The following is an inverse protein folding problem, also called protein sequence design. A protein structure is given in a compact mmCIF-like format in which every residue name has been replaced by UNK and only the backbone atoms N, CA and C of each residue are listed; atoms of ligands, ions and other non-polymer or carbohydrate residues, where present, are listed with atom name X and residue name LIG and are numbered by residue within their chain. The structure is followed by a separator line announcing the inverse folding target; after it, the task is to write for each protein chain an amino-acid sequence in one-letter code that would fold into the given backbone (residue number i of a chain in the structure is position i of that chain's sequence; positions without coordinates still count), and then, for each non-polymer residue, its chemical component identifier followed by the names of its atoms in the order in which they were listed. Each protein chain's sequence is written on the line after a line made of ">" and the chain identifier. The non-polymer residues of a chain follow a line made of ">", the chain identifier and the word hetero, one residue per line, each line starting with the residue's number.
data_IF_283003977488
#
_entry.id   IF_283003977488
#
_cell.length_a   1.000
_cell.length_b   1.000
_cell.length_c   1.000
_cell.angle_alpha   90.00
_cell.angle_beta   90.00
_cell.angle_gamma   90.00
#
_symmetry.space_group_name_H-M   'P 1'
#
loop_
_entity.id
_entity.type
_entity.pdbx_description
1 polymer ?
#
# COMPACT_ATOMS: atom_id res chain seq x y z
N UNK A 1 -13.43 -24.60 2.16
CA UNK A 1 -14.17 -23.55 2.90
C UNK A 1 -13.37 -21.99 3.61
N UNK A 2 -13.88 -20.82 2.73
CA UNK A 2 -12.93 -19.54 3.15
C UNK A 2 -12.27 -19.35 4.15
N UNK A 3 -11.10 -19.03 3.71
CA UNK A 3 -10.21 -18.71 5.26
C UNK A 3 -9.61 -17.55 4.64
N UNK A 4 -9.32 -16.22 5.56
CA UNK A 4 -8.63 -15.06 5.45
C UNK A 4 -7.77 -15.31 6.38
N UNK A 5 -6.31 -14.72 5.32
CA UNK A 5 -5.04 -14.43 6.15
C UNK A 5 -4.57 -13.40 6.18
N UNK A 6 -5.25 -12.35 7.34
CA UNK A 6 -5.25 -10.73 7.10
C UNK A 6 -3.61 -10.67 7.43
N UNK A 7 -2.64 -10.01 6.70
CA UNK A 7 -1.39 -9.54 7.00
C UNK A 7 -1.09 -7.95 6.97
N UNK A 8 -0.68 -7.87 8.36
CA UNK A 8 -0.50 -6.53 8.65
C UNK A 8 0.84 -6.44 9.29
N UNK A 9 1.51 -5.06 8.50
CA UNK A 9 2.86 -4.89 9.04
C UNK A 9 3.05 -3.68 10.44
N UNK A 10 3.91 -4.23 11.31
CA UNK A 10 4.20 -3.03 12.60
C UNK A 10 5.14 -2.23 12.06
N UNK A 11 5.50 -1.04 12.63
CA UNK A 11 6.84 -0.52 12.35
C UNK A 11 6.52 1.08 13.49
N UNK A 12 6.53 0.62 14.61
CA UNK A 12 6.51 1.98 16.18
C UNK A 12 4.93 2.17 15.69
N UNK A 13 4.25 1.45 15.71
CA UNK A 13 2.87 1.66 15.61
C UNK A 13 1.80 1.68 16.73
N UNK A 14 2.51 1.88 18.16
CA UNK A 14 1.78 2.12 19.46
C UNK A 14 0.52 3.23 19.15
N UNK A 15 0.45 4.31 18.82
CA UNK A 15 -0.58 4.76 18.82
C UNK A 15 -1.60 4.40 17.81
N UNK A 16 -1.50 3.73 16.98
CA UNK A 16 -3.04 3.16 16.13
C UNK A 16 -3.35 1.76 16.65
N UNK A 17 -2.21 0.78 16.74
CA UNK A 17 -2.30 -0.63 16.59
C UNK A 17 -3.69 -1.24 17.86
N UNK A 18 -3.52 -0.29 18.83
CA UNK A 18 -4.62 -1.26 19.61
C UNK A 18 -6.38 -0.82 19.14
N UNK A 19 -6.56 0.29 18.64
CA UNK A 19 -8.29 0.49 17.63
C UNK A 19 -8.17 -0.61 17.01
N UNK A 20 -6.93 -0.45 15.84
CA UNK A 20 -6.97 -1.71 14.42
C UNK A 20 -7.38 -2.85 15.13
N UNK A 21 -6.78 -3.30 16.33
CA UNK A 21 -6.84 -4.78 16.83
C UNK A 21 -8.07 -5.10 17.74
N UNK A 22 -8.87 -3.71 18.03
CA UNK A 22 -10.26 -3.49 18.51
C UNK A 22 -11.23 -4.23 17.28
N UNK A 23 -11.17 -3.13 15.88
CA UNK A 23 -12.29 -3.64 15.13
C UNK A 23 -11.94 -4.94 14.23
N UNK A 24 -10.27 -5.16 14.26
CA UNK A 24 -10.04 -6.80 13.84
C UNK A 24 -11.06 -7.99 14.75
N UNK A 25 -10.70 -7.69 16.04
CA UNK A 25 -11.22 -9.16 16.23
C UNK A 25 -12.95 -8.75 17.03
N UNK A 26 -13.78 -7.43 16.43
CA UNK A 26 -15.08 -7.48 16.45
C UNK A 26 -15.63 -8.21 14.99
N UNK A 27 -14.49 -8.48 13.93
CA UNK A 27 -15.11 -8.98 12.76
C UNK A 27 -16.25 -10.10 12.88
N UNK A 28 -16.92 -9.97 12.19
CA UNK A 28 -18.19 -11.26 12.22
C UNK A 28 -18.21 -12.37 11.58
N UNK A 29 -17.04 -12.34 10.53
CA UNK A 29 -16.69 -13.32 10.15
C UNK A 29 -15.37 -13.71 11.11
N UNK A 30 -15.74 -14.81 11.49
CA UNK A 30 -14.14 -15.21 12.32
C UNK A 30 -13.29 -16.37 12.10
N UNK A 31 -13.97 -16.65 10.83
CA UNK A 31 -12.50 -17.55 10.01
C UNK A 31 -11.04 -16.68 9.96
N UNK A 32 -10.24 -16.23 10.14
CA UNK A 32 -9.29 -15.90 9.87
C UNK A 32 -8.27 -16.15 10.68
N UNK A 33 -7.20 -15.64 10.00
CA UNK A 33 -5.61 -15.67 10.91
C UNK A 33 -5.20 -14.32 10.84
N UNK A 34 -4.75 -13.45 11.98
CA UNK A 34 -3.82 -12.55 11.82
C UNK A 34 -2.43 -12.69 11.35
N UNK A 35 -1.71 -12.44 10.97
CA UNK A 35 -0.21 -12.39 11.04
C UNK A 35 0.71 -10.87 10.54
N UNK A 36 0.94 -10.50 12.01
CA UNK A 36 1.51 -9.37 11.89
C UNK A 36 3.13 -9.92 11.83
N UNK A 37 3.62 -8.62 11.19
CA UNK A 37 4.95 -8.94 11.02
C UNK A 37 5.30 -7.60 11.44
N UNK A 38 6.21 -7.31 12.54
CA UNK A 38 6.99 -6.27 13.14
C UNK A 38 8.53 -6.12 12.67
N UNK A 39 8.23 -5.06 12.01
CA UNK A 39 9.73 -4.35 11.36
C UNK A 39 10.49 -3.83 12.50
N UNK A 40 11.03 -4.77 13.28
CA UNK A 40 11.84 -4.20 14.27
C UNK A 40 11.24 -2.90 15.24
N UNK A 41 9.85 -2.73 15.60
CA UNK A 41 9.52 -1.57 16.65
C UNK A 41 10.01 -1.23 17.77
N UNK A 42 10.56 0.00 18.45
CA UNK A 42 11.23 0.14 19.27
C UNK A 42 10.76 0.90 20.67
N UNK A 43 8.82 1.10 19.98
CA UNK A 43 7.72 1.75 20.66
C UNK A 43 6.98 0.79 21.80
N UNK A 44 6.32 1.15 22.28
CA UNK A 44 5.11 -0.09 23.07
C UNK A 44 4.29 -1.06 21.99
N UNK A 45 4.81 -1.08 20.58
CA UNK A 45 4.21 -1.80 19.64
C UNK A 45 4.35 -3.80 19.79
N UNK A 46 5.54 -3.33 20.48
CA UNK A 46 6.09 -5.18 21.07
C UNK A 46 5.19 -5.48 21.87
N UNK A 47 4.98 -4.65 23.22
CA UNK A 47 4.30 -4.67 24.32
C UNK A 47 2.82 -5.04 24.38
N UNK A 48 1.80 -4.07 23.13
CA UNK A 48 0.46 -4.47 23.03
C UNK A 48 0.19 -5.89 22.12
N UNK A 49 1.50 -6.40 21.29
CA UNK A 49 0.94 -7.41 20.81
C UNK A 49 1.15 -8.58 21.65
N UNK A 50 2.16 -8.74 22.67
CA UNK A 50 2.57 -9.61 23.72
C UNK A 50 1.29 -9.78 24.55
N UNK A 51 0.31 -8.92 24.78
CA UNK A 51 -0.54 -8.47 25.67
C UNK A 51 -2.23 -9.64 25.02
N UNK A 52 -1.52 -9.81 23.90
CA UNK A 52 -2.78 -10.18 22.85
C UNK A 52 -2.74 -11.83 22.97
N UNK A 53 -3.53 -12.12 23.66
CA UNK A 53 -4.40 -13.85 24.25
C UNK A 53 -5.60 -14.05 23.21
N UNK A 54 -4.89 -14.65 21.77
CA UNK A 54 -6.00 -15.00 20.73
C UNK A 54 -5.48 -15.95 19.51
N UNK A 55 -5.10 -16.83 19.50
CA UNK A 55 -5.09 -17.79 18.94
C UNK A 55 -4.99 -18.16 17.12
N UNK A 56 -5.44 -16.72 16.74
CA UNK A 56 -5.29 -16.18 15.23
C UNK A 56 -4.91 -15.75 15.38
N UNK A 57 -3.31 -15.45 16.21
CA UNK A 57 -2.63 -14.09 16.11
C UNK A 57 -0.91 -14.85 15.87
N UNK A 58 -0.65 -14.89 14.74
CA UNK A 58 0.38 -15.32 14.34
C UNK A 58 1.79 -13.95 14.34
N UNK A 59 2.51 -14.20 15.29
CA UNK A 59 3.17 -12.96 15.36
C UNK A 59 4.84 -13.16 14.89
N UNK A 60 5.72 -12.80 13.93
CA UNK A 60 7.27 -12.99 13.36
C UNK A 60 7.83 -11.14 13.41
N UNK A 61 8.76 -11.17 13.87
CA UNK A 61 9.27 -10.51 14.22
C UNK A 61 10.64 -10.84 13.35
N UNK A 62 11.25 -9.46 12.75
CA UNK A 62 12.08 -8.81 12.15
C UNK A 62 13.29 -8.38 13.42
N UNK A 63 14.47 -8.97 13.11
CA UNK A 63 15.65 -8.23 13.76
C UNK A 63 15.98 -6.57 13.09
N UNK A 64 15.42 -6.35 11.97
CA UNK A 64 15.44 -5.28 11.86
C UNK A 64 14.72 -4.10 10.55
N UNK A 65 14.20 -3.43 10.41
CA UNK A 65 13.17 -3.02 9.08
C UNK A 65 13.96 -3.18 7.83
N UNK A 66 12.77 -4.38 7.25
CA UNK A 66 13.33 -4.83 5.85
C UNK A 66 12.64 -4.37 4.90
N UNK A 67 11.65 -3.63 5.36
CA UNK A 67 10.43 -2.52 4.32
C UNK A 67 9.07 -3.24 3.84
N UNK A 68 8.05 -2.87 3.63
CA UNK A 68 6.87 -3.19 3.47
C UNK A 68 6.84 -4.37 2.74
N UNK A 69 7.46 -4.58 1.60
CA UNK A 69 7.24 -5.38 0.55
C UNK A 69 7.92 -6.71 1.22
N UNK A 70 9.08 -6.82 1.40
CA UNK A 70 9.52 -7.85 2.57
C UNK A 70 8.54 -8.50 3.45
N UNK A 71 8.36 -7.91 4.33
CA UNK A 71 7.78 -7.73 5.64
C UNK A 71 5.95 -8.68 5.38
N UNK A 72 5.31 -7.34 4.04
CA UNK A 72 4.02 -8.33 3.34
C UNK A 72 4.42 -9.55 2.89
N UNK A 73 5.02 -9.94 2.01
CA UNK A 73 5.51 -11.64 1.53
C UNK A 73 5.74 -12.53 2.89
N UNK A 74 6.50 -11.94 3.17
CA UNK A 74 6.67 -12.91 4.81
C UNK A 74 5.60 -13.10 5.87
N UNK A 75 4.25 -12.20 5.16
CA UNK A 75 2.88 -12.37 6.52
C UNK A 75 2.19 -13.40 4.89
N UNK A 76 1.93 -13.30 3.58
CA UNK A 76 1.67 -13.77 2.95
C UNK A 76 1.93 -15.43 2.18
N UNK A 77 3.21 -15.33 2.09
CA UNK A 77 3.85 -16.72 2.68
C UNK A 77 3.10 -17.88 3.53
N UNK A 78 3.44 -17.01 4.54
CA UNK A 78 2.98 -18.16 6.24
C UNK A 78 1.61 -17.84 6.14
N UNK A 79 0.43 -16.98 5.72
CA UNK A 79 -0.78 -17.29 5.71
C UNK A 79 -1.43 -18.55 4.39
N UNK A 80 -0.50 -18.38 2.95
CA UNK A 80 -0.89 -19.68 1.91
C UNK A 80 0.15 -20.86 2.71
N UNK A 81 0.94 -21.03 3.58
CA UNK A 81 1.31 -22.41 4.03
C UNK A 81 -0.11 -22.71 5.10
N UNK A 82 -0.77 -22.13 5.75
CA UNK A 82 -1.54 -21.66 6.49
C UNK A 82 -3.19 -22.33 5.54
N UNK A 83 -3.08 -22.74 4.53
CA UNK A 83 -4.52 -22.61 3.76
C UNK A 83 -5.22 -21.71 3.87
N UNK A 84 -4.91 -20.49 3.93
CA UNK A 84 -5.63 -19.52 3.52
C UNK A 84 -6.19 -19.25 2.06
N UNK A 85 -7.32 -19.22 1.73
CA UNK A 85 -7.83 -19.07 0.68
C UNK A 85 -7.67 -17.95 -0.26
N UNK A 86 -7.95 -16.50 1.19
CA UNK A 86 -7.79 -15.13 0.55
C UNK A 86 -6.93 -14.38 1.78
N UNK A 87 -5.89 -13.46 0.90
CA UNK A 87 -4.83 -12.98 2.13
C UNK A 87 -5.65 -11.47 1.55
N UNK A 88 -5.48 -10.88 2.97
CA UNK A 88 -5.90 -9.34 3.08
C UNK A 88 -5.23 -8.59 3.56
N UNK A 89 -3.97 -7.74 2.66
CA UNK A 89 -3.28 -6.93 3.24
C UNK A 89 -4.36 -5.88 3.94
N UNK A 90 -4.05 -5.52 5.11
CA UNK A 90 -4.21 -4.63 5.59
C UNK A 90 -3.23 -3.36 6.65
N UNK A 91 -3.55 -2.56 6.88
CA UNK A 91 -2.70 -1.56 7.15
C UNK A 91 -3.24 -0.98 8.61
N UNK A 92 -2.63 -1.08 9.71
CA UNK A 92 -3.16 -1.01 11.00
C UNK A 92 -3.36 0.48 11.52
N UNK A 93 -3.36 1.54 10.65
CA UNK A 93 -3.89 2.58 10.61
C UNK A 93 -5.33 3.37 10.34
N UNK A 94 -5.66 1.93 10.10
CA UNK A 94 -7.29 2.22 9.49
C UNK A 94 -8.45 2.06 10.47
N UNK A 95 -9.77 2.35 10.46
CA UNK A 95 -10.65 2.37 11.01
C UNK A 95 -11.64 1.31 10.33
N UNK A 96 -12.53 0.67 10.72
CA UNK A 96 -13.38 -0.52 9.40
C UNK A 96 -14.72 -1.05 10.59
N UNK A 97 -15.82 -1.40 9.63
CA UNK A 97 -16.69 -1.77 10.32
C UNK A 97 -16.54 -3.54 10.73
N UNK A 98 -17.24 -3.79 11.66
CA UNK A 98 -17.14 -5.45 11.91
C UNK A 98 -17.87 -6.11 11.25
N UNK A 99 -18.07 -5.65 9.96
CA UNK A 99 -18.99 -6.70 8.54
C UNK A 99 -17.77 -6.42 7.35
N UNK A 100 -16.84 -6.03 7.29
CA UNK A 100 -15.97 -5.76 6.65
C UNK A 100 -15.55 -7.00 5.65
N UNK A 101 -14.84 -7.57 6.61
CA UNK A 101 -14.46 -9.26 6.14
C UNK A 101 -15.06 -9.86 4.88
N UNK A 102 -16.40 -10.27 6.12
CA UNK A 102 -17.49 -10.62 5.23
C UNK A 102 -18.46 -10.13 3.78
N UNK A 103 -17.98 -8.45 4.13
CA UNK A 103 -18.66 -7.83 2.84
C UNK A 103 -17.81 -7.97 1.59
N UNK A 104 -16.09 -8.17 2.04
CA UNK A 104 -15.18 -8.14 1.02
C UNK A 104 -15.52 -9.48 0.42
N UNK A 105 -15.64 -10.64 1.27
CA UNK A 105 -16.09 -11.79 0.43
C UNK A 105 -16.91 -12.24 0.08
N UNK A 106 -18.21 -11.37 0.49
CA UNK A 106 -20.10 -11.61 -0.31
C UNK A 106 -19.20 -10.65 -1.84
N UNK A 107 -18.68 -9.66 -2.19
CA UNK A 107 -18.52 -9.00 -3.13
C UNK A 107 -17.69 -9.58 -3.78
N UNK A 108 -16.42 -10.07 -3.71
CA UNK A 108 -15.15 -10.63 -4.57
C UNK A 108 -16.08 -12.13 -4.96
N UNK A 109 -16.95 -12.41 -4.71
CA UNK A 109 -17.50 -13.80 -4.88
C UNK A 109 -18.40 -13.49 -6.01
N UNK A 110 -19.44 -12.61 -5.54
CA UNK A 110 -20.56 -12.29 -6.48
C UNK A 110 -19.95 -11.40 -7.60
N UNK A 111 -18.80 -10.40 -7.68
CA UNK A 111 -18.23 -9.96 -8.98
C UNK A 111 -17.10 -10.73 -9.56
N UNK A 112 -16.99 -11.72 -9.23
CA UNK A 112 -16.34 -13.24 -9.41
C UNK A 112 -14.89 -12.37 -10.33
N UNK A 113 -14.17 -11.60 -9.45
CA UNK A 113 -12.78 -11.10 -9.09
C UNK A 113 -11.83 -11.98 -8.69
N UNK A 114 -10.77 -11.20 -8.88
CA UNK A 114 -9.61 -11.89 -8.52
C UNK A 114 -9.05 -11.24 -7.04
N UNK A 115 -9.31 -9.82 -7.25
CA UNK A 115 -9.06 -9.04 -6.16
C UNK A 115 -9.98 -8.36 -5.96
N UNK A 116 -9.98 -7.11 -4.32
CA UNK A 116 -11.27 -5.99 -4.02
C UNK A 116 -10.54 -5.43 -3.31
N UNK A 117 -10.80 -4.05 -3.41
CA UNK A 117 -10.50 -3.02 -2.61
C UNK A 117 -12.11 -2.17 -2.20
N UNK A 118 -12.30 -2.17 -0.80
CA UNK A 118 -13.38 -0.63 -0.57
C UNK A 118 -12.88 1.01 -1.12
N UNK A 119 -14.10 1.38 -0.61
CA UNK A 119 -13.71 2.94 -0.49
C UNK A 119 -12.99 3.87 0.51
N UNK A 120 -11.97 4.12 0.56
CA UNK A 120 -11.66 4.73 1.79
C UNK A 120 -11.51 5.75 1.77
N UNK A 121 -12.09 6.82 2.88
CA UNK A 121 -11.90 7.74 3.52
C UNK A 121 -10.73 8.45 4.22
N UNK A 122 -11.00 9.39 4.39
CA UNK A 122 -9.56 10.16 5.09
C UNK A 122 -10.41 9.86 6.76
N UNK A 123 -9.88 8.95 7.71
CA UNK A 123 -10.48 9.49 9.26
C UNK A 123 -9.89 10.46 9.32
N UNK A 124 -9.78 11.68 9.72
CA UNK A 124 -9.67 12.98 9.93
C UNK A 124 -10.80 14.20 9.73
N UNK A 125 -11.42 13.43 8.11
CA UNK A 125 -12.87 14.04 7.93
C UNK A 125 -13.07 12.70 6.72
N UNK A 126 -14.32 12.69 7.51
CA UNK A 126 -15.05 11.45 6.92
C UNK A 126 -16.11 11.44 5.58
N UNK A 127 -16.17 13.20 5.49
CA UNK A 127 -16.97 13.14 4.06
C UNK A 127 -15.89 13.83 3.01
N UNK A 128 -14.30 13.38 3.20
CA UNK A 128 -13.23 13.74 2.00
C UNK A 128 -12.65 11.83 1.65
N UNK A 129 -12.66 11.66 0.25
CA UNK A 129 -12.30 10.45 -0.27
C UNK A 129 -10.49 10.65 -0.41
N UNK A 130 -10.14 9.51 0.44
CA UNK A 130 -8.83 9.05 0.05
C UNK A 130 -8.85 8.05 -1.16
N UNK A 131 -9.46 7.39 -1.59
CA UNK A 131 -9.47 6.05 -2.31
C UNK A 131 -11.05 5.95 -2.96
N UNK A 132 -11.44 5.95 -4.20
CA UNK A 132 -12.87 5.82 -4.55
C UNK A 132 -12.62 4.62 -6.08
N UNK A 133 -11.36 3.74 -6.09
CA UNK A 133 -10.97 3.59 -7.94
C UNK A 133 -9.61 3.99 -7.79
N UNK A 134 -8.78 3.84 -8.90
CA UNK A 134 -7.89 3.95 -9.28
C UNK A 134 -7.59 3.13 -10.81
N UNK A 135 -5.78 3.82 -11.09
CA UNK A 135 -5.20 3.00 -12.91
C UNK A 135 -3.96 3.42 -12.08
N UNK A 136 -3.23 3.29 -13.25
CA UNK A 136 -1.99 4.38 -14.24
C UNK A 136 -2.24 5.04 -14.91
N UNK A 137 -1.56 6.30 -14.69
CA UNK A 137 -1.12 6.90 -15.99
C UNK A 137 0.13 6.79 -16.83
N UNK A 138 -0.38 6.45 -18.10
CA UNK A 138 1.10 6.72 -18.67
C UNK A 138 1.68 7.34 -18.61
N UNK A 139 1.19 9.14 -19.20
CA UNK A 139 1.43 10.07 -19.77
C UNK A 139 1.84 10.80 -18.37
N UNK A 140 1.99 10.19 -17.00
CA UNK A 140 2.88 10.32 -15.88
C UNK A 140 4.13 9.16 -15.39
N UNK A 141 4.60 8.42 -16.03
CA UNK A 141 5.54 7.09 -15.85
C UNK A 141 4.87 6.57 -15.10
N UNK A 142 3.43 5.91 -15.88
CA UNK A 142 2.59 4.81 -15.07
C UNK A 142 2.48 4.71 -13.52
N UNK A 143 2.95 6.05 -13.09
CA UNK A 143 2.07 6.53 -11.73
C UNK A 143 0.54 6.03 -11.46
N UNK A 144 0.44 5.35 -10.81
CA UNK A 144 -1.20 5.42 -9.86
C UNK A 144 -1.97 6.38 -9.87
N UNK A 145 -2.72 6.81 -10.13
CA UNK A 145 -4.06 7.63 -9.20
C UNK A 145 -5.01 7.04 -8.41
N UNK A 146 -5.59 8.14 -7.85
CA UNK A 146 -6.37 7.49 -6.82
C UNK A 146 -7.69 8.76 -7.19
N UNK A 147 -9.20 7.99 -7.71
CA UNK A 147 -10.33 8.49 -8.25
C UNK A 147 -11.23 9.34 -6.92
N UNK A 148 -11.10 10.76 -6.86
CA UNK A 148 -11.91 10.65 -6.02
C UNK A 148 -11.15 11.63 -5.00
N UNK A 149 -9.75 11.98 -5.50
CA UNK A 149 -8.72 11.98 -4.26
C UNK A 149 -8.47 13.25 -4.21
N UNK A 150 -9.18 13.75 -2.36
CA UNK A 150 -9.44 15.03 -1.90
C UNK A 150 -10.94 15.72 -1.90
N UNK A 151 -11.46 15.07 -2.95
CA UNK A 151 -12.94 15.47 -3.07
C UNK A 151 -13.76 14.93 -2.37
N UNK A 152 -14.80 15.83 -1.82
CA UNK A 152 -16.11 15.82 -0.93
C UNK A 152 -16.94 14.08 -1.59
N UNK A 153 -17.12 13.49 -0.84
CA UNK A 153 -18.37 12.56 -1.36
C UNK A 153 -19.62 12.86 -1.88
N UNK A 154 -20.56 14.11 -1.25
CA UNK A 154 -21.24 14.38 -1.72
C UNK A 154 -21.27 15.03 -3.15
N UNK A 155 -20.25 15.06 -3.58
CA UNK A 155 -20.27 16.20 -5.32
C UNK A 155 -20.66 15.23 -5.88
N UNK A 156 -19.91 13.59 -5.95
CA UNK A 156 -19.92 12.86 -7.07
C UNK A 156 -20.44 11.31 -6.26
N UNK A 157 -21.02 10.65 -7.29
CA UNK A 157 -21.36 9.26 -7.26
C UNK A 157 -20.46 8.23 -7.80
N UNK A 158 -19.66 7.74 -6.67
CA UNK A 158 -18.73 6.79 -7.21
C UNK A 158 -19.03 5.58 -6.92
N UNK A 159 -19.52 5.33 -8.24
CA UNK A 159 -19.63 3.74 -8.86
C UNK A 159 -18.82 2.63 -8.64
N UNK A 160 -18.83 1.53 -7.78
CA UNK A 160 -18.84 0.09 -7.93
C UNK A 160 -17.73 -0.12 -9.64
N UNK A 161 -16.97 -0.89 -9.52
CA UNK A 161 -16.33 -0.84 -10.86
C UNK A 161 -15.12 -1.43 -10.92
N UNK A 162 -14.52 -2.14 -11.93
CA UNK A 162 -13.37 -3.05 -12.21
C UNK A 162 -12.39 -1.81 -12.18
N UNK A 163 -11.18 -1.80 -11.79
CA UNK A 163 -9.74 -1.04 -11.47
C UNK A 163 -8.74 -1.41 -12.09
N UNK A 164 -7.58 -0.50 -12.23
CA UNK A 164 -6.50 -1.41 -12.77
C UNK A 164 -5.24 -0.98 -11.35
N UNK A 165 -5.96 -0.42 -10.19
CA UNK A 165 -5.32 -0.19 -9.06
C UNK A 165 -5.85 0.25 -7.78
N UNK A 166 -5.26 -0.81 -7.10
CA UNK A 166 -5.74 -0.68 -5.55
C UNK A 166 -4.40 -0.30 -4.39
N UNK A 167 -4.85 0.77 -3.64
CA UNK A 167 -4.41 0.97 -2.28
C UNK A 167 -3.82 -0.44 -1.38
N UNK A 168 -2.94 -0.90 -1.36
CA UNK A 168 -2.59 -2.03 -0.27
C UNK A 168 -2.72 -1.19 1.02
N UNK A 169 -3.52 -0.16 1.32
CA UNK A 169 -4.30 0.21 2.47
C UNK A 169 -5.16 -1.34 3.22
N UNK A 170 -6.02 -1.51 2.31
CA UNK A 170 -7.14 -2.65 1.91
C UNK A 170 -7.42 -3.24 0.98
N UNK A 171 -6.46 -4.49 0.60
CA UNK A 171 -6.88 -5.36 -0.40
C UNK A 171 -6.98 -6.73 -0.51
N UNK A 172 -8.15 -7.50 -0.64
CA UNK A 172 -8.38 -8.72 -0.72
C UNK A 172 -8.26 -9.35 -1.74
N UNK A 173 -7.13 -10.85 -1.83
CA UNK A 173 -6.51 -11.41 -2.74
C UNK A 173 -6.54 -12.72 -2.58
N UNK A 174 -7.48 -13.56 -3.68
CA UNK A 174 -7.27 -14.91 -4.07
C UNK A 174 -6.03 -15.36 -3.97
N UNK A 175 -5.62 -16.41 -3.32
CA UNK A 175 -4.01 -17.33 -3.13
C UNK A 175 -3.66 -17.74 -4.79
N UNK A 176 -4.78 -17.68 -6.36
CA UNK A 176 -4.18 -18.26 -7.21
C UNK A 176 -3.39 -16.92 -8.19
N UNK A 177 -3.96 -15.41 -7.33
CA UNK A 177 -3.03 -14.38 -7.74
C UNK A 177 -1.40 -14.43 -7.60
N UNK A 178 -1.27 -14.72 -6.14
CA UNK A 178 0.26 -14.93 -5.79
C UNK A 178 0.51 -16.12 -6.53
N UNK A 179 -0.03 -17.28 -7.03
CA UNK A 179 0.23 -18.73 -7.82
C UNK A 179 1.19 -17.76 -9.28
N UNK A 180 0.30 -16.92 -9.92
CA UNK A 180 0.03 -16.45 -11.47
C UNK A 180 1.40 -15.51 -11.52
N UNK A 181 1.10 -14.16 -10.85
CA UNK A 181 1.90 -13.14 -10.20
C UNK A 181 3.22 -13.15 -9.73
N UNK A 182 3.35 -13.87 -8.82
CA UNK A 182 4.10 -14.32 -7.74
C UNK A 182 3.87 -13.24 -6.49
N UNK A 183 5.15 -12.58 -5.62
CA UNK A 183 4.73 -11.51 -4.86
C UNK A 183 4.85 -10.04 -5.02
N UNK A 184 5.55 -9.65 -3.69
CA UNK A 184 5.83 -8.64 -4.06
C UNK A 184 6.98 -8.23 -4.30
N UNK A 185 8.34 -6.93 -5.26
CA UNK A 185 9.20 -7.11 -5.34
C UNK A 185 9.94 -6.66 -3.93
N UNK A 186 10.94 -6.97 -3.53
CA UNK A 186 11.49 -6.66 -2.15
C UNK A 186 12.46 -5.48 -2.07
N UNK A 187 12.76 -5.11 -3.77
CA UNK A 187 13.96 -4.07 -3.88
C UNK A 187 13.36 -3.05 -3.39
N UNK A 188 11.95 -2.87 -3.64
CA UNK A 188 10.85 -1.85 -3.15
C UNK A 188 10.95 -1.88 -1.16
N UNK A 189 11.44 -1.13 -0.76
CA UNK A 189 11.73 -0.85 0.30
C UNK A 189 10.59 -0.56 1.00
N UNK A 190 10.24 0.61 0.03
CA UNK A 190 8.72 1.68 0.50
C UNK A 190 8.03 2.09 -0.64
N UNK A 191 6.86 2.58 -0.60
CA UNK A 191 6.64 2.93 -2.13
C UNK A 191 7.03 2.18 -3.42
N UNK A 192 6.11 2.27 -4.48
CA UNK A 192 6.09 1.70 -5.43
C UNK A 192 5.92 -0.27 -5.21
N UNK A 193 5.80 -0.92 -4.36
CA UNK A 193 5.98 -2.39 -3.81
C UNK A 193 3.97 -2.32 -4.64
N UNK A 194 3.62 -2.05 -4.02
CA UNK A 194 1.52 -2.18 -4.55
C UNK A 194 2.16 -1.29 -6.14
N UNK A 195 2.59 -0.29 -6.18
CA UNK A 195 2.42 0.15 -7.65
C UNK A 195 2.91 -1.35 -8.64
N UNK A 196 4.11 -1.71 -8.32
CA UNK A 196 4.73 -3.07 -9.18
C UNK A 196 3.76 -3.88 -9.57
N UNK A 197 3.43 -4.73 -8.46
CA UNK A 197 2.57 -5.49 -8.10
C UNK A 197 1.32 -5.76 -8.72
N UNK A 198 0.60 -4.30 -8.45
CA UNK A 198 -0.52 -4.16 -9.53
C UNK A 198 -0.35 -4.38 -10.86
N UNK A 199 0.66 -3.37 -11.25
CA UNK A 199 1.10 -3.17 -12.59
C UNK A 199 1.08 -4.83 -13.26
N UNK A 200 1.94 -5.94 -12.82
CA UNK A 200 2.02 -6.72 -13.31
C UNK A 200 0.65 -7.87 -13.12
N UNK A 201 -0.19 -7.39 -12.76
CA UNK A 201 -1.95 -7.75 -12.79
C UNK A 201 -2.18 -7.81 -14.05
N UNK A 202 -2.35 -6.36 -13.91
CA UNK A 202 -2.72 -5.77 -15.08
C UNK A 202 -2.48 -6.39 -16.29
N UNK A 203 -1.02 -6.05 -16.42
CA UNK A 203 -0.17 -6.93 -17.84
C UNK A 203 -0.75 -7.85 -17.90
N UNK A 204 -0.85 -8.97 -16.85
CA UNK A 204 -0.95 -10.30 -17.55
C UNK A 204 -2.51 -10.29 -17.21
N UNK A 205 -3.02 -9.69 -17.59
CA UNK A 205 -4.79 -9.49 -17.86
C UNK A 205 -6.12 -10.44 -17.14
N UNK A 206 -6.02 -11.58 -16.64
CA UNK A 206 -6.59 -12.30 -16.23
C UNK A 206 -6.92 -11.95 -14.82
N UNK A 207 -6.41 -11.94 -14.34
CA UNK A 207 -6.93 -11.40 -12.53
C UNK A 207 -7.29 -9.78 -13.15
N UNK A 208 -8.50 -9.80 -12.31
CA UNK A 208 -9.49 -8.27 -12.27
C UNK A 208 -9.31 -7.99 -10.53
N UNK A 209 -8.89 -6.28 -10.41
CA UNK A 209 -9.41 -5.91 -9.27
C UNK A 209 -10.96 -5.21 -9.29
N UNK A 210 -11.79 -5.22 -8.24
CA UNK A 210 -13.01 -4.65 -8.18
C UNK A 210 -12.88 -3.77 -7.00
N UNK A 211 -13.64 -2.79 -7.44
CA UNK A 211 -13.62 -1.43 -6.17
C UNK A 211 -15.35 -1.24 -5.98
N UNK A 212 -15.57 -1.90 -4.43
CA UNK A 212 -16.54 -1.71 -4.44
C UNK A 212 -16.75 -0.42 -3.13
N UNK A 213 -18.33 -0.08 -4.16
CA UNK A 213 -17.99 1.61 -3.66
C UNK A 213 -18.87 1.43 -2.36
N UNK A 214 -20.20 0.62 -1.81
CA UNK A 214 -20.62 -0.26 -0.80
C UNK A 214 -19.96 -0.43 0.49
N UNK A 215 -19.00 -0.32 0.52
CA UNK A 215 -17.90 -1.09 1.43
C UNK A 215 -16.69 0.22 2.08
N UNK A 216 -17.18 0.95 3.11
CA UNK A 216 -15.92 1.86 3.64
C UNK A 216 -15.80 1.81 4.47
N UNK A 217 -14.42 2.32 4.47
CA UNK A 217 -13.10 2.24 5.82
C UNK A 217 -12.53 3.99 5.81
N UNK A 218 -11.80 3.91 6.97
CA UNK A 218 -11.30 5.29 6.79
C UNK A 218 -9.57 5.21 7.52
N UNK A 219 -9.07 5.81 6.43
CA UNK A 219 -7.42 5.59 6.83
C UNK A 219 -7.16 7.08 7.32
N UNK A 220 -6.10 6.67 8.85
CA UNK A 220 -5.47 7.40 9.69
C UNK A 220 -4.07 8.05 9.10
N UNK A 221 -4.35 8.75 7.95
CA UNK A 221 -3.28 9.51 7.15
C UNK A 221 -2.42 10.27 7.77
N UNK A 222 -1.00 9.26 7.43
CA UNK A 222 -0.18 10.14 7.97
C UNK A 222 0.15 9.72 9.62
N UNK A 223 -0.39 8.99 10.25
CA UNK A 223 -0.31 8.75 11.94
C UNK A 223 1.00 7.91 12.29
N UNK A 224 1.24 7.14 11.49
CA UNK A 224 2.59 6.43 10.94
C UNK A 224 3.67 7.15 11.01
N UNK A 225 3.59 8.70 9.88
CA UNK A 225 4.75 9.44 9.29
C UNK A 225 4.56 10.69 10.24
N UNK A 226 5.16 11.05 11.53
CA UNK A 226 5.22 12.37 12.19
C UNK A 226 4.90 13.55 11.47
N UNK A 227 3.87 13.47 11.02
CA UNK A 227 3.50 14.94 10.34
C UNK A 227 2.01 15.06 9.73
N UNK A 228 1.05 15.33 10.63
CA UNK A 228 -0.50 16.04 10.76
C UNK A 228 -0.52 17.61 10.74
N UNK A 229 0.67 17.75 10.39
CA UNK A 229 0.77 19.47 10.58
C UNK A 229 1.31 19.89 8.63
N UNK A 230 1.42 21.40 8.45
CA UNK A 230 1.99 22.07 7.56
C UNK A 230 3.79 21.70 7.23
N UNK A 231 3.94 21.12 8.31
CA UNK A 231 5.42 20.64 8.03
C UNK A 231 5.42 19.31 7.48
N UNK A 232 4.03 18.62 7.31
CA UNK A 232 3.83 17.54 5.99
C UNK A 232 4.18 17.25 4.73
N UNK A 233 3.70 18.20 4.41
CA UNK A 233 4.05 18.80 2.66
C UNK A 233 5.34 18.97 2.90
N UNK A 234 6.08 19.73 4.06
CA UNK A 234 7.60 19.69 3.88
C UNK A 234 8.30 18.84 3.93
N UNK A 235 8.02 17.16 4.90
CA UNK A 235 8.41 16.23 5.04
C UNK A 235 8.35 15.47 3.84
N UNK A 236 7.37 15.65 3.13
CA UNK A 236 7.35 14.66 1.40
C UNK A 236 8.81 14.56 1.00
N UNK A 237 9.67 16.04 1.27
CA UNK A 237 10.91 16.24 0.49
C UNK A 237 12.26 15.74 1.47
N UNK A 238 12.32 15.16 2.07
CA UNK A 238 13.00 14.41 3.51
C UNK A 238 14.25 14.22 2.02
N UNK A 239 15.40 13.43 2.39
CA UNK A 239 15.94 12.41 1.83
C UNK A 239 15.53 11.25 1.30
N UNK A 240 15.23 10.88 2.55
CA UNK A 240 14.54 9.31 2.34
C UNK A 240 13.55 9.31 1.24
N UNK A 241 12.60 10.42 1.19
CA UNK A 241 11.13 10.30 0.82
C UNK A 241 11.82 10.50 -1.02
N UNK A 242 12.74 11.41 -1.56
CA UNK A 242 12.95 11.81 -2.80
C UNK A 242 14.20 10.11 -3.25
N UNK A 243 14.95 9.68 -2.20
CA UNK A 243 15.38 8.63 -2.65
C UNK A 243 14.60 7.29 -3.34
N UNK A 244 13.61 7.29 -2.01
CA UNK A 244 12.86 6.56 -2.44
C UNK A 244 12.13 6.49 -4.26
N UNK A 245 11.57 7.47 -4.06
CA UNK A 245 10.80 7.83 -4.93
C UNK A 245 11.42 7.80 -6.63
N UNK A 246 12.67 8.46 -6.68
CA UNK A 246 12.97 8.48 -7.87
C UNK A 246 13.82 7.81 -8.24
N UNK A 247 14.58 6.64 -7.49
CA UNK A 247 15.00 5.23 -7.48
C UNK A 247 13.98 4.14 -7.90
N UNK A 248 12.70 4.08 -6.84
CA UNK A 248 11.40 3.02 -6.98
C UNK A 248 11.52 3.43 -8.26
N UNK A 249 10.86 4.55 -8.90
CA UNK A 249 10.31 5.13 -10.49
C UNK A 249 11.17 5.09 -11.63
N UNK A 250 12.05 4.71 -11.32
CA UNK A 250 13.39 4.15 -12.62
C UNK A 250 13.27 2.76 -12.65
N UNK A 251 13.65 2.62 -11.50
CA UNK A 251 13.92 0.76 -11.28
C UNK A 251 12.41 0.34 -11.78
N UNK A 252 10.99 0.47 -11.42
CA UNK A 252 9.84 0.39 -12.11
C UNK A 252 9.96 0.58 -13.73
N UNK A 253 9.96 1.30 -14.32
CA UNK A 253 10.47 2.04 -15.60
C UNK A 253 10.84 0.94 -16.55
N UNK A 254 12.18 0.73 -15.28
CA UNK A 254 12.88 -0.29 -16.30
C UNK A 254 12.04 -1.22 -16.52
N UNK A 255 11.69 -2.16 -15.70
CA UNK A 255 10.77 -3.80 -15.53
C UNK A 255 10.17 -3.49 -16.24
N UNK A 256 9.18 -2.28 -16.53
CA UNK A 256 8.13 -2.71 -17.96
C UNK A 256 8.72 -2.45 -18.93
N UNK A 257 10.06 -1.95 -19.42
CA UNK A 257 10.98 -2.18 -20.74
C UNK A 257 10.19 -1.60 -22.02
N UNK A 258 9.45 -1.12 -21.87
CA UNK A 258 9.16 -0.54 -23.23
C UNK A 258 10.17 0.85 -23.04
N UNK A 259 10.31 1.26 -24.97
CA UNK A 259 10.71 2.41 -25.60
C UNK A 259 10.48 3.63 -25.01
N UNK A 260 9.03 3.24 -24.46
CA UNK A 260 8.74 4.68 -24.06
C UNK A 260 8.72 4.75 -22.08
N UNK A 261 9.06 3.95 -21.74
CA UNK A 261 9.36 3.93 -19.95
C UNK A 261 10.60 4.17 -20.41
N UNK A 262 11.54 3.92 -21.26
CA UNK A 262 12.97 3.98 -21.22
C UNK A 262 13.32 5.71 -22.00
N UNK A 263 12.89 6.27 -22.46
CA UNK A 263 12.56 7.84 -23.16
C UNK A 263 11.99 8.52 -21.59
N UNK A 264 10.92 8.00 -21.01
CA UNK A 264 10.63 8.64 -19.57
C UNK A 264 11.44 8.79 -18.22
N UNK A 265 12.30 7.80 -18.58
CA UNK A 265 13.45 7.50 -17.21
C UNK A 265 14.36 8.56 -17.71
N UNK A 266 14.69 9.01 -18.89
CA UNK A 266 15.70 9.97 -19.17
C UNK A 266 14.71 11.32 -19.43
N UNK A 267 14.01 11.80 -19.26
CA UNK A 267 13.01 12.52 -19.36
C UNK A 267 12.94 12.74 -18.04
N UNK A 268 12.89 12.00 -16.59
CA UNK A 268 12.73 12.18 -15.89
C UNK A 268 14.20 12.52 -15.02
N UNK A 269 15.06 12.50 -15.66
CA UNK A 269 16.57 12.92 -15.15
C UNK A 269 16.63 14.41 -15.45
N UNK A 270 16.15 14.68 -16.69
CA UNK A 270 15.86 16.13 -16.64
C UNK A 270 15.21 17.33 -15.86
N UNK A 271 13.91 16.50 -15.96
CA UNK A 271 13.00 16.73 -14.98
C UNK A 271 13.31 17.06 -13.48
N UNK A 272 13.56 16.04 -12.98
CA UNK A 272 14.42 15.84 -11.33
C UNK A 272 15.34 16.93 -10.98
N UNK A 273 16.59 16.80 -11.63
CA UNK A 273 17.21 18.41 -11.93
C UNK A 273 17.14 19.84 -12.55
N UNK A 274 16.24 20.09 -13.26
CA UNK A 274 15.79 21.13 -13.84
C UNK A 274 14.34 21.88 -12.41
N UNK A 275 14.15 20.60 -11.73
CA UNK A 275 12.95 20.90 -10.72
C UNK A 275 13.78 21.10 -9.12
N UNK A 276 15.13 20.35 -9.35
CA UNK A 276 16.19 21.06 -8.11
C UNK A 276 17.14 22.56 -8.40
N UNK A 277 16.89 22.77 -9.43
CA UNK A 277 17.33 24.23 -9.88
C UNK A 277 16.28 25.32 -9.53
N UNK A 278 15.39 24.63 -10.24
CA UNK A 278 14.20 26.22 -10.27
C UNK A 278 12.94 25.87 -9.09
N UNK A 279 12.75 24.68 -8.13
CA UNK A 279 11.53 24.68 -7.64
C UNK A 279 12.09 25.44 -6.41
N UNK A 280 10.83 26.19 -5.53
CA UNK A 280 11.09 26.27 -4.01
C UNK A 280 10.96 25.34 -3.01
N UNK A 281 9.88 24.37 -3.39
CA UNK A 281 10.16 23.56 -2.88
C UNK A 281 11.21 22.13 -2.32
N UNK A 282 12.21 22.52 -3.25
CA UNK A 282 13.59 21.38 -2.76
C UNK A 282 14.70 22.13 -2.31
N UNK A 283 14.83 21.21 -1.03
CA UNK A 283 16.47 22.37 -0.71
C UNK A 283 17.25 22.05 -1.70
N UNK A 284 17.66 23.61 -1.92
CA UNK A 284 18.95 23.54 -2.73
C UNK A 284 20.63 23.53 -1.89
N UNK A 285 20.74 22.01 -1.71
CA UNK A 285 21.88 22.11 -1.25
C UNK A 285 22.56 20.73 -1.69
N UNK A 286 23.88 20.61 -1.74
CA UNK A 286 24.33 19.69 -2.41
C UNK A 286 24.21 18.17 -2.31
N UNK A 287 23.87 17.91 -0.96
CA UNK A 287 23.40 16.30 -0.70
C UNK A 287 22.26 16.83 -1.18
N UNK A 288 21.47 17.26 -1.14
CA UNK A 288 19.66 16.74 -2.23
C UNK A 288 20.31 16.58 -3.98
N UNK A 289 20.70 17.69 -4.40
CA UNK A 289 21.51 17.66 -5.42
C UNK A 289 22.61 15.91 -5.89
N UNK A 290 23.23 15.28 -5.02
CA UNK A 290 24.27 14.06 -4.88
C UNK A 290 22.71 13.26 -4.64
N UNK A 291 21.59 13.33 -4.20
CA UNK A 291 20.79 12.23 -3.71
C UNK A 291 19.83 11.74 -4.86
N UNK A 292 19.36 12.66 -5.62
CA UNK A 292 18.78 13.19 -6.70
C UNK A 292 19.40 12.13 -7.51
N UNK A 293 20.52 12.40 -7.82
CA UNK A 293 21.56 11.67 -9.00
C UNK A 293 22.04 10.20 -8.43
N UNK A 294 22.26 10.20 -7.38
CA UNK A 294 22.73 9.12 -7.49
C UNK A 294 20.94 7.74 -6.97
N UNK A 295 19.98 8.65 -6.48
CA UNK A 295 19.15 7.98 -6.81
C UNK A 295 18.64 7.19 -7.87
N UNK A 296 18.90 8.08 -8.93
CA UNK A 296 18.52 7.99 -10.27
C UNK A 296 19.46 6.81 -10.79
N UNK A 297 20.67 6.73 -10.44
CA UNK A 297 21.23 5.74 -11.34
C UNK A 297 21.44 4.65 -10.42
N UNK A 298 20.86 4.20 -8.94
CA UNK A 298 20.30 3.36 -8.09
C UNK A 298 19.40 2.66 -8.65
N UNK A 299 18.89 3.29 -8.99
CA UNK A 299 17.30 2.66 -9.49
C UNK A 299 17.28 2.44 -11.04
N UNK A 300 18.84 2.52 -11.95
CA UNK A 300 18.92 2.31 -12.84
C UNK A 300 20.03 0.99 -13.16
N UNK A 301 20.65 0.49 -12.15
CA UNK A 301 21.28 -0.44 -11.76
C UNK A 301 20.65 -2.05 -10.54
N UNK A 302 19.64 -1.36 -10.21
CA UNK A 302 18.53 -2.51 -9.62
C UNK A 302 18.09 -3.46 -10.37
#
# INVERSE_FOLDING_TARGET
>A
MEKIGVVTVTYNSDKVLQPFLSDLFAQSFHNFNLYVIDNASEDKTLKILDDLNDNRVNQIRNHSNIGVAAANNIGIKKALEDKCSHILILNNDIEFPNSLFKDMLVSIKKENCSMMTPKIMYHSDKDIIWYAGGGFKKSNGYLPYHTGFNENIKNNNYQSLYVDYASTCCLLIKKDVFETIGYMDEKYFVYFDDTDFLFRVKKEGVHKIYYDSQITLFHKVGSLTKSLTKEFERSYRTHFFLKQNVRNHIYFLRKIGSVYSYLFCLFLFFKNNLRFLFSSRIKKDFSTFLIINKSYFQGWFL
#
